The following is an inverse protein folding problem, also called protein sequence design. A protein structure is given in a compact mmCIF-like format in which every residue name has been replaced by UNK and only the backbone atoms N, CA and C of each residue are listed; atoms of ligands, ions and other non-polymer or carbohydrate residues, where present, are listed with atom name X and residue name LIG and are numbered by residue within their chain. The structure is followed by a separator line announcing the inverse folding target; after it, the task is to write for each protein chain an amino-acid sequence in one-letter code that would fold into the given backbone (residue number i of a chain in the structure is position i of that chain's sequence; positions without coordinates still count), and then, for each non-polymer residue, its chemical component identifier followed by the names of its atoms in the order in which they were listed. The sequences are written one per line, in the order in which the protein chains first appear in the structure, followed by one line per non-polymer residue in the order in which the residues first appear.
data_IF_165150854949
#
_entry.id   IF_165150854949
#
_cell.length_a   1.000
_cell.length_b   1.000
_cell.length_c   1.000
_cell.angle_alpha   90.00
_cell.angle_beta   90.00
_cell.angle_gamma   90.00
#
_symmetry.space_group_name_H-M   'P 1'
#
loop_
_entity.id
_entity.type
_entity.pdbx_description
1 polymer ?
#
# COMPACT_ATOMS: atom_id res chain seq x y z
N UNK A 1 41.35 -2.83 -17.49
CA UNK A 1 39.84 -2.45 -17.48
C UNK A 1 38.84 -3.73 -17.92
N UNK A 2 37.98 -3.87 -16.81
CA UNK A 2 37.18 -4.88 -16.38
C UNK A 2 35.92 -4.90 -17.87
N UNK A 3 35.85 -5.90 -18.40
CA UNK A 3 34.77 -6.17 -19.25
C UNK A 3 33.54 -5.88 -18.75
N UNK A 4 32.47 -4.73 -19.29
CA UNK A 4 31.41 -5.06 -18.56
C UNK A 4 30.41 -5.48 -19.67
N UNK A 5 30.53 -7.16 -19.63
CA UNK A 5 29.00 -7.54 -20.09
C UNK A 5 27.63 -6.84 -19.43
N UNK A 6 27.03 -6.52 -20.71
CA UNK A 6 25.70 -6.30 -19.82
C UNK A 6 25.23 -7.82 -20.56
N UNK A 7 24.36 -8.10 -19.10
CA UNK A 7 23.79 -9.02 -18.97
C UNK A 7 22.57 -8.70 -19.94
N UNK A 8 22.23 -9.11 -20.98
CA UNK A 8 20.92 -9.22 -21.77
C UNK A 8 19.78 -9.27 -21.01
N UNK A 9 18.66 -8.13 -20.66
CA UNK A 9 17.67 -8.65 -20.37
C UNK A 9 17.20 -9.51 -20.98
N UNK A 10 16.97 -10.84 -20.70
CA UNK A 10 16.17 -12.26 -21.42
C UNK A 10 14.62 -11.74 -21.43
N UNK A 11 14.10 -10.49 -22.46
CA UNK A 11 12.99 -10.69 -22.74
C UNK A 11 12.31 -12.11 -23.20
N UNK A 12 11.86 -13.22 -22.28
CA UNK A 12 11.47 -14.13 -22.37
C UNK A 12 9.75 -13.38 -22.59
N UNK A 13 9.60 -13.36 -23.50
CA UNK A 13 8.17 -13.20 -24.03
C UNK A 13 7.28 -14.26 -24.39
N UNK A 14 7.62 -14.97 -23.20
CA UNK A 14 6.65 -16.20 -23.43
C UNK A 14 5.38 -16.02 -23.06
N UNK A 15 4.58 -16.21 -23.94
CA UNK A 15 3.27 -16.04 -24.13
C UNK A 15 2.54 -16.10 -22.20
N UNK A 16 1.64 -15.29 -21.75
CA UNK A 16 0.98 -15.84 -20.52
C UNK A 16 -0.24 -16.96 -21.02
N UNK A 17 -0.11 -17.99 -21.69
CA UNK A 17 -0.63 -18.77 -21.89
C UNK A 17 -0.04 -19.91 -21.69
N UNK A 18 0.99 -19.96 -21.77
CA UNK A 18 2.23 -21.09 -20.87
C UNK A 18 2.50 -21.30 -19.40
N UNK A 19 2.16 -20.05 -18.78
CA UNK A 19 1.56 -20.18 -17.66
C UNK A 19 0.36 -20.58 -16.59
N UNK A 20 0.92 -21.66 -16.12
CA UNK A 20 -0.21 -21.98 -15.24
C UNK A 20 0.22 -22.10 -13.89
N UNK A 21 -0.87 -22.06 -13.02
CA UNK A 21 -1.01 -22.34 -11.25
C UNK A 21 -0.61 -23.69 -11.47
N UNK A 22 0.39 -24.03 -10.41
CA UNK A 22 0.99 -25.42 -10.35
C UNK A 22 -0.15 -26.38 -9.87
N UNK A 23 -0.71 -26.02 -8.95
CA UNK A 23 -1.91 -26.96 -8.31
C UNK A 23 -3.55 -25.93 -7.91
N UNK A 24 -4.24 -26.82 -7.99
CA UNK A 24 -6.10 -25.96 -7.68
C UNK A 24 -6.24 -25.61 -6.21
N UNK A 25 -4.99 -26.08 -5.30
CA UNK A 25 -5.30 -25.94 -3.75
C UNK A 25 -4.29 -24.84 -3.06
N UNK A 26 -3.94 -23.94 -3.73
CA UNK A 26 -3.22 -22.53 -3.31
C UNK A 26 -2.55 -22.90 -2.49
N UNK A 27 -1.99 -24.11 -1.95
CA UNK A 27 -0.41 -24.65 -1.41
C UNK A 27 0.20 -23.75 -1.59
N UNK A 28 0.75 -23.77 -3.17
CA UNK A 28 1.91 -23.97 -3.97
C UNK A 28 1.78 -22.33 -4.53
N UNK A 29 2.80 -21.45 -4.53
CA UNK A 29 3.19 -20.16 -5.10
C UNK A 29 3.89 -19.82 -5.86
N UNK A 30 3.63 -19.90 -7.43
CA UNK A 30 5.06 -19.76 -8.33
C UNK A 30 5.71 -18.76 -8.33
N UNK A 31 7.04 -18.74 -8.44
CA UNK A 31 7.65 -18.20 -8.30
C UNK A 31 7.28 -16.92 -9.53
N UNK A 32 7.21 -17.09 -10.76
CA UNK A 32 7.11 -16.73 -11.95
C UNK A 32 6.03 -15.06 -11.29
N UNK A 33 5.23 -15.57 -10.42
CA UNK A 33 4.38 -14.42 -10.30
C UNK A 33 4.89 -13.07 -9.48
N UNK A 34 6.25 -13.11 -9.23
CA UNK A 34 7.13 -12.32 -8.13
C UNK A 34 8.14 -11.84 -9.36
N UNK A 35 8.48 -12.35 -10.39
CA UNK A 35 9.12 -12.22 -11.41
C UNK A 35 8.96 -11.64 -12.78
N UNK A 36 8.04 -11.90 -13.36
CA UNK A 36 7.27 -11.78 -14.63
C UNK A 36 6.87 -10.63 -14.77
N UNK A 37 7.38 -9.69 -15.85
CA UNK A 37 7.13 -8.79 -16.28
C UNK A 37 6.06 -8.45 -16.80
N UNK A 38 5.74 -9.59 -17.81
CA UNK A 38 4.02 -9.49 -18.46
C UNK A 38 2.91 -10.14 -17.10
N UNK A 39 3.28 -10.54 -15.83
CA UNK A 39 2.27 -10.41 -14.94
C UNK A 39 2.03 -8.95 -14.32
N UNK A 40 3.29 -8.58 -14.59
CA UNK A 40 3.18 -7.12 -13.58
C UNK A 40 2.18 -6.14 -14.62
N UNK A 41 2.38 -6.49 -16.05
CA UNK A 41 1.71 -5.57 -16.81
C UNK A 41 0.05 -5.77 -16.93
N UNK A 42 -0.30 -6.96 -16.77
CA UNK A 42 -1.22 -7.81 -16.59
C UNK A 42 -2.09 -7.45 -15.46
N UNK A 43 -1.07 -7.22 -14.31
CA UNK A 43 -1.40 -6.31 -12.85
C UNK A 43 -1.92 -4.81 -13.26
N UNK A 44 -1.57 -4.31 -13.74
CA UNK A 44 -1.71 -3.34 -13.88
C UNK A 44 -3.04 -2.85 -14.53
N UNK A 45 -3.75 -4.02 -15.91
CA UNK A 45 -4.25 -3.58 -16.30
C UNK A 45 -5.77 -4.12 -15.66
N UNK A 46 -5.49 -5.78 -14.92
CA UNK A 46 -6.40 -6.32 -14.60
C UNK A 46 -6.87 -5.83 -13.03
N UNK A 47 -6.03 -5.53 -11.81
CA UNK A 47 -5.85 -4.57 -10.42
C UNK A 47 -5.83 -3.68 -10.50
N UNK A 48 -5.11 -2.79 -11.00
CA UNK A 48 -4.45 -1.35 -10.44
C UNK A 48 -5.63 -0.28 -11.01
N UNK A 49 -5.44 -0.45 -12.40
CA UNK A 49 -6.53 0.04 -13.54
C UNK A 49 -7.93 -0.75 -13.63
N UNK A 50 -8.09 -2.06 -13.30
CA UNK A 50 -9.07 -2.38 -13.17
C UNK A 50 -10.65 -2.27 -11.99
N UNK A 51 -11.27 -3.39 -11.92
CA UNK A 51 -12.16 -2.71 -10.59
C UNK A 51 -11.62 -2.94 -9.15
N UNK A 52 -10.48 -1.80 -9.15
CA UNK A 52 -10.29 -1.70 -7.45
C UNK A 52 -9.75 -0.18 -7.41
N UNK A 53 -10.56 -0.11 -6.04
CA UNK A 53 -10.14 1.09 -5.12
C UNK A 53 -8.93 1.22 -4.77
N UNK A 54 -8.23 2.37 -5.57
CA UNK A 54 -6.79 2.74 -5.12
C UNK A 54 -6.77 3.89 -3.80
N UNK A 55 -5.94 3.59 -2.93
CA UNK A 55 -5.99 4.45 -1.81
C UNK A 55 -4.91 5.85 -2.75
N UNK A 56 -5.06 7.11 -2.54
CA UNK A 56 -4.35 7.99 -3.00
C UNK A 56 -3.78 9.37 -2.24
N UNK A 57 -4.57 9.74 -1.17
CA UNK A 57 -4.26 10.88 -0.35
C UNK A 57 -5.06 10.87 1.07
N UNK A 58 -4.73 11.32 1.85
CA UNK A 58 -5.30 12.13 2.98
C UNK A 58 -5.53 13.20 2.77
N UNK A 59 -7.74 13.64 3.14
CA UNK A 59 -7.86 15.12 2.99
C UNK A 59 -6.83 15.63 4.06
N UNK A 60 -6.47 15.32 5.24
CA UNK A 60 -5.30 16.51 5.70
C UNK A 60 -4.70 16.80 5.33
N UNK A 61 -3.97 16.22 3.56
CA UNK A 61 -2.45 16.65 2.93
C UNK A 61 -3.19 18.13 2.38
N UNK A 62 -4.60 18.34 2.45
CA UNK A 62 -4.98 19.58 1.08
C UNK A 62 -5.93 20.99 2.29
N UNK A 63 -4.74 21.76 2.56
CA UNK A 63 -5.29 22.56 3.49
C UNK A 63 -6.38 23.64 3.26
N UNK A 64 -6.97 23.71 1.68
CA UNK A 64 -7.55 24.98 1.49
C UNK A 64 -7.89 24.55 -0.28
N UNK A 65 -8.77 24.66 -0.96
CA UNK A 65 -8.93 24.58 -2.43
C UNK A 65 -7.85 25.30 -3.11
N UNK A 66 -7.43 24.32 -4.50
CA UNK A 66 -6.37 24.34 -4.85
C UNK A 66 -5.36 23.96 -4.45
N UNK A 67 -5.44 22.98 -3.62
CA UNK A 67 -5.04 22.53 -2.55
C UNK A 67 -4.34 21.18 -3.69
N UNK A 68 -3.22 20.85 -4.20
CA UNK A 68 -2.80 19.25 -4.70
C UNK A 68 -2.02 18.46 -4.13
N UNK A 69 -2.14 17.32 -4.53
CA UNK A 69 -1.12 16.20 -4.26
C UNK A 69 -0.09 15.25 -5.77
N UNK A 70 0.66 14.92 -5.74
CA UNK A 70 0.87 14.14 -6.63
C UNK A 70 0.97 13.06 -5.95
N UNK A 71 0.21 12.01 -7.11
CA UNK A 71 0.37 10.32 -6.16
C UNK A 71 0.41 9.10 -6.87
N UNK A 72 -0.14 8.19 -6.79
CA UNK A 72 -0.32 6.89 -7.88
C UNK A 72 -1.57 6.01 -7.91
N UNK A 73 -1.98 5.57 -9.25
CA UNK A 73 -3.11 4.35 -8.65
C UNK A 73 -1.73 3.11 -9.87
N UNK A 74 -1.55 2.33 -8.83
CA UNK A 74 -0.47 1.37 -9.28
C UNK A 74 0.98 1.80 -9.54
N UNK A 75 1.39 1.93 -10.78
CA UNK A 75 2.76 2.68 -11.62
C UNK A 75 1.88 3.89 -12.07
N UNK A 76 0.83 4.21 -12.24
CA UNK A 76 0.27 5.10 -12.83
C UNK A 76 -0.01 6.59 -12.13
N UNK A 77 1.12 7.77 -12.36
CA UNK A 77 0.90 9.06 -11.66
C UNK A 77 -0.03 9.61 -12.20
N UNK A 78 -0.88 10.22 -10.87
CA UNK A 78 -1.95 10.87 -10.87
C UNK A 78 -1.86 12.41 -10.38
N UNK A 79 -2.56 13.27 -10.45
CA UNK A 79 -2.73 14.32 -9.40
C UNK A 79 -4.01 14.50 -8.99
N UNK A 80 -3.80 14.31 -7.50
CA UNK A 80 -5.54 14.62 -6.34
C UNK A 80 -5.22 16.26 -6.24
N UNK A 81 -6.72 16.83 -6.12
CA UNK A 81 -6.96 17.76 -5.89
C UNK A 81 -8.32 18.26 -5.43
N UNK A 82 -7.84 19.63 -4.73
CA UNK A 82 -9.46 19.76 -4.14
C UNK A 82 -10.14 21.02 -4.58
N UNK A 83 -10.49 20.39 -5.35
CA UNK A 83 -11.22 21.57 -6.60
C UNK A 83 -12.39 22.63 -5.87
N UNK A 84 -13.05 21.83 -4.66
CA UNK A 84 -14.08 22.63 -4.37
C UNK A 84 -14.27 22.34 -2.98
N UNK A 85 -14.90 22.72 -1.91
CA UNK A 85 -15.31 22.33 -0.53
C UNK A 85 -15.62 20.84 -0.55
N UNK A 86 -15.97 20.21 -1.29
CA UNK A 86 -16.73 19.19 -0.74
C UNK A 86 -16.29 17.80 -2.04
N UNK A 87 -15.92 18.91 -3.31
CA UNK A 87 -15.36 18.54 -4.68
C UNK A 87 -13.63 18.00 -4.79
N UNK A 88 -13.60 16.55 -5.42
CA UNK A 88 -12.21 16.14 -5.25
C UNK A 88 -12.14 15.46 -6.41
N UNK A 89 -10.95 16.07 -7.12
CA UNK A 89 -10.61 15.47 -8.84
C UNK A 89 -9.70 14.21 -8.86
N UNK A 90 -9.72 13.64 -9.38
CA UNK A 90 -7.99 12.80 -9.33
C UNK A 90 -8.07 12.25 -11.02
N UNK A 91 -6.71 12.99 -11.80
CA UNK A 91 -6.64 12.76 -12.79
C UNK A 91 -5.25 12.44 -12.95
N UNK A 92 -4.98 11.60 -14.60
CA UNK A 92 -3.18 11.00 -15.30
C UNK A 92 -2.74 12.29 -15.18
N UNK A 93 -1.51 12.01 -14.41
CA UNK A 93 -0.27 13.32 -14.64
C UNK A 93 0.53 13.12 -15.53
N UNK A 94 -0.08 13.42 -16.59
CA UNK A 94 0.18 13.03 -18.51
C UNK A 94 -0.25 14.27 -19.43
N UNK A 95 0.72 14.94 -20.23
CA UNK A 95 -0.44 16.12 -20.89
C UNK A 95 -0.41 14.97 -21.97
N UNK A 96 -1.46 15.53 -22.61
CA UNK A 96 -2.24 14.92 -23.82
C UNK A 96 -1.15 15.28 -25.30
N UNK A 97 -0.51 15.81 -25.24
CA UNK A 97 0.25 16.01 -26.55
C UNK A 97 1.23 15.41 -26.73
N UNK A 98 2.38 14.87 -25.86
CA UNK A 98 3.55 13.91 -25.67
C UNK A 98 3.79 13.24 -24.76
N UNK A 99 2.83 13.29 -23.43
CA UNK A 99 3.32 12.13 -22.84
C UNK A 99 3.84 12.88 -21.30
N UNK A 100 4.22 14.02 -21.17
CA UNK A 100 5.02 14.34 -20.20
C UNK A 100 4.21 14.78 -19.31
N UNK A 101 4.93 14.06 -17.89
CA UNK A 101 4.59 13.95 -16.32
C UNK A 101 4.48 15.68 -16.01
N UNK A 102 3.33 16.87 -16.67
CA UNK A 102 3.10 18.36 -16.02
C UNK A 102 3.04 18.53 -14.79
N UNK A 103 2.76 18.21 -13.55
CA UNK A 103 2.58 18.24 -12.26
C UNK A 103 4.07 17.92 -12.02
N UNK A 104 5.10 18.61 -11.09
CA UNK A 104 6.50 17.59 -10.97
C UNK A 104 6.57 18.08 -9.20
N UNK A 105 6.09 18.71 -8.51
CA UNK A 105 6.13 18.92 -7.51
C UNK A 105 5.44 17.73 -6.48
N UNK A 106 5.71 17.39 -5.44
CA UNK A 106 4.97 16.13 -4.64
C UNK A 106 3.25 16.77 -3.88
N UNK A 107 3.54 18.24 -3.95
CA UNK A 107 2.16 18.77 -3.37
C UNK A 107 2.35 20.59 -3.39
N UNK A 108 1.24 20.77 -2.78
CA UNK A 108 1.43 22.06 -3.17
C UNK A 108 -0.43 22.80 -3.63
N UNK A 109 -0.24 24.37 -3.85
CA UNK A 109 -0.87 24.52 -4.26
C UNK A 109 -1.54 25.34 -5.86
N UNK A 110 -2.00 25.06 -6.59
CA UNK A 110 -2.04 25.52 -8.17
C UNK A 110 -3.87 26.14 -8.60
N UNK A 111 -3.85 26.83 -9.12
CA UNK A 111 -5.35 27.00 -9.90
C UNK A 111 -4.85 26.65 -11.15
N UNK A 112 -4.04 26.22 -11.90
CA UNK A 112 -3.15 25.56 -13.19
C UNK A 112 -2.55 24.90 -12.81
N UNK A 113 -2.40 23.77 -13.52
CA UNK A 113 -0.85 23.30 -14.18
C UNK A 113 -0.38 22.88 -15.99
N UNK A 114 0.81 23.57 -15.81
CA UNK A 114 1.83 24.31 -17.47
C UNK A 114 2.58 22.67 -17.51
N UNK A 115 1.91 22.58 -18.65
CA UNK A 115 3.18 21.74 -18.92
C UNK A 115 4.44 22.14 -18.99
N UNK A 116 5.58 21.67 -19.04
CA UNK A 116 6.77 22.18 -19.42
C UNK A 116 7.48 22.31 -20.46
N UNK A 117 6.65 21.49 -21.46
CA UNK A 117 7.48 21.42 -22.50
C UNK A 117 6.85 22.25 -23.29
N UNK A 118 5.46 22.51 -23.83
CA UNK A 118 5.19 23.30 -24.85
C UNK A 118 3.86 24.42 -24.08
N UNK A 119 3.78 24.56 -22.54
CA UNK A 119 2.72 25.00 -21.67
C UNK A 119 1.35 25.04 -22.17
N UNK A 120 1.01 23.43 -22.45
CA UNK A 120 -0.50 23.42 -22.15
C UNK A 120 -0.93 23.41 -21.33
N UNK A 121 -2.23 24.25 -21.11
CA UNK A 121 -2.56 24.35 -19.36
C UNK A 121 -3.48 23.61 -19.31
N UNK A 122 -3.66 23.26 -17.92
CA UNK A 122 -4.82 22.02 -17.77
C UNK A 122 -5.63 22.95 -16.20
N UNK A 123 -6.07 23.04 -15.74
CA UNK A 123 -6.90 23.75 -14.56
C UNK A 123 -6.60 22.93 -13.66
N UNK A 124 -7.24 22.81 -12.18
CA UNK A 124 -7.54 22.12 -11.52
C UNK A 124 -8.22 20.72 -11.62
N UNK A 125 -9.26 21.06 -12.29
CA UNK A 125 -9.90 19.68 -12.15
C UNK A 125 -9.46 18.58 -13.93
N UNK A 126 -8.22 19.14 -14.31
CA UNK A 126 -7.61 18.30 -15.05
C UNK A 126 -8.18 18.54 -16.95
N UNK A 127 -8.81 19.79 -17.14
CA UNK A 127 -9.26 19.81 -18.25
C UNK A 127 -8.08 20.99 -19.24
N UNK A 128 -8.21 20.16 -20.24
CA UNK A 128 -7.31 21.57 -21.01
C UNK A 128 -8.46 22.71 -21.73
N UNK A 129 -7.24 23.88 -20.60
CA UNK A 129 -7.97 25.40 -20.66
C UNK A 129 -6.95 26.08 -21.96
N UNK A 130 -5.53 25.93 -22.19
CA UNK A 130 -5.14 25.99 -23.24
C UNK A 130 -3.75 25.62 -23.89
N UNK A 131 -3.93 26.16 -25.02
CA UNK A 131 -2.74 25.57 -26.15
C UNK A 131 -2.04 26.55 -26.74
N UNK A 132 -0.80 27.08 -26.09
CA UNK A 132 0.01 27.50 -27.35
C UNK A 132 -0.49 27.83 -28.93
N UNK A 133 -0.10 28.97 -29.41
CA UNK A 133 -0.50 29.34 -30.95
C UNK A 133 -1.77 28.15 -31.22
N UNK A 134 -2.59 27.77 -30.52
CA UNK A 134 -3.89 27.03 -31.22
C UNK A 134 -4.02 27.61 -32.79
N UNK A 135 -4.11 29.06 -33.01
CA UNK A 135 -4.83 29.39 -34.51
C UNK A 135 -2.92 29.99 -35.41
N UNK A 136 -2.41 29.69 -34.98
CA UNK A 136 -1.09 29.83 -35.43
C UNK A 136 -0.41 31.21 -35.23
N UNK A 137 0.22 31.75 -35.67
CA UNK A 137 1.24 33.15 -35.99
C UNK A 137 1.16 33.95 -37.33
N UNK A 138 -0.17 34.94 -37.42
CA UNK A 138 0.12 35.82 -38.60
C UNK A 138 -0.26 34.71 -40.00
N UNK A 139 -1.70 34.07 -39.52
CA UNK A 139 -2.11 33.17 -40.86
C UNK A 139 -1.74 31.97 -40.82
N UNK A 140 -0.04 31.71 -40.15
CA UNK A 140 0.68 30.38 -40.68
C UNK A 140 0.40 29.73 -39.52
N UNK A 141 0.57 28.04 -39.33
CA UNK A 141 0.32 26.96 -38.65
C UNK A 141 -0.79 26.57 -38.17
N UNK A 142 -0.95 26.44 -36.69
CA UNK A 142 -1.83 26.29 -35.28
C UNK A 142 -2.57 24.44 -35.49
N UNK A 143 -3.32 24.59 -34.87
CA UNK A 143 -4.20 23.62 -34.91
C UNK A 143 -5.04 23.48 -35.79
N UNK A 144 -5.83 22.18 -36.22
CA UNK A 144 -7.23 22.18 -37.33
C UNK A 144 -8.31 23.04 -36.68
N UNK A 145 -9.12 23.39 -37.85
CA UNK A 145 -10.16 24.09 -37.32
C UNK A 145 -11.01 23.31 -36.48
N UNK A 146 -10.83 22.10 -36.92
CA UNK A 146 -12.07 20.84 -36.21
C UNK A 146 -11.04 20.61 -34.74
N UNK A 147 -10.54 21.13 -33.98
CA UNK A 147 -9.56 20.92 -32.38
C UNK A 147 -10.11 21.23 -31.79
N UNK A 148 -11.09 20.06 -31.36
CA UNK A 148 -11.53 20.26 -29.57
C UNK A 148 -10.61 19.64 -28.25
N UNK A 149 -10.37 21.38 -27.61
CA UNK A 149 -9.41 21.13 -26.40
C UNK A 149 -10.08 19.83 -25.24
N UNK A 150 -11.41 19.44 -25.47
CA UNK A 150 -12.60 18.92 -24.06
C UNK A 150 -11.58 17.11 -24.85
N UNK A 151 -11.39 16.60 -25.77
CA UNK A 151 -11.12 15.20 -26.80
C UNK A 151 -9.11 15.17 -25.39
N UNK A 152 -8.88 16.51 -25.17
CA UNK A 152 -7.27 16.43 -24.76
C UNK A 152 -7.21 16.52 -23.47
N UNK A 153 -8.22 16.04 -22.69
CA UNK A 153 -8.24 16.00 -21.47
C UNK A 153 -7.27 14.71 -20.56
N UNK A 154 -6.48 14.78 -19.51
CA UNK A 154 -5.48 13.86 -19.14
C UNK A 154 -7.32 12.63 -18.72
N UNK A 155 -6.82 11.74 -18.47
CA UNK A 155 -7.64 10.52 -17.88
C UNK A 155 -8.58 10.77 -16.39
N UNK A 156 -9.56 10.92 -16.20
CA UNK A 156 -10.13 11.04 -15.18
C UNK A 156 -10.13 9.60 -14.36
N UNK A 157 -10.52 9.64 -13.23
CA UNK A 157 -10.47 8.69 -11.96
C UNK A 157 -11.97 9.06 -11.60
N UNK A 158 -12.46 8.44 -11.10
CA UNK A 158 -13.99 8.15 -10.22
C UNK A 158 -13.16 7.76 -8.52
N UNK A 159 -13.48 9.27 -7.90
CA UNK A 159 -13.28 9.40 -6.61
C UNK A 159 -14.56 9.23 -5.26
N UNK A 160 -13.40 7.95 -4.23
CA UNK A 160 -14.43 8.15 -3.21
C UNK A 160 -13.92 8.42 -2.00
N UNK A 161 -14.67 8.84 -1.18
CA UNK A 161 -13.74 9.29 0.22
C UNK A 161 -14.73 8.73 1.63
N UNK A 162 -14.05 8.15 2.10
CA UNK A 162 -14.45 7.94 3.88
C UNK A 162 -13.25 8.07 5.04
N UNK A 163 -13.45 9.10 5.67
CA UNK A 163 -13.28 9.07 7.14
C UNK A 163 -11.82 10.13 6.91
N UNK A 164 -11.69 10.47 5.91
CA UNK A 164 -10.63 11.75 5.48
C UNK A 164 -9.53 10.62 4.63
N UNK A 165 -9.98 9.50 4.32
CA UNK A 165 -9.22 8.65 3.12
C UNK A 165 -9.50 9.15 1.72
N UNK A 166 -9.14 9.19 0.95
CA UNK A 166 -9.37 9.39 -0.71
C UNK A 166 -8.53 8.20 -1.40
N UNK A 167 -9.85 8.05 -2.20
CA UNK A 167 -9.96 6.48 -2.88
C UNK A 167 -10.19 7.08 -4.27
N UNK A 168 -9.38 6.26 -5.67
CA UNK A 168 -9.82 6.41 -6.65
C UNK A 168 -9.94 5.30 -7.78
N UNK A 169 -10.67 5.13 -8.73
CA UNK A 169 -10.61 3.84 -9.52
C UNK A 169 -10.90 4.15 -10.92
N UNK A 170 -10.06 3.73 -11.99
CA UNK A 170 -10.23 4.16 -13.29
C UNK A 170 -11.79 3.73 -13.95
N UNK A 171 -12.03 2.42 -13.12
CA UNK A 171 -12.95 1.55 -14.14
C UNK A 171 -14.64 1.85 -13.65
N UNK A 172 -15.37 2.50 -14.66
CA UNK A 172 -17.06 2.62 -14.12
C UNK A 172 -18.07 1.36 -13.67
N UNK A 173 -16.86 0.18 -13.98
CA UNK A 173 -17.51 -0.88 -13.31
C UNK A 173 -17.02 -1.39 -11.91
N UNK A 174 -16.61 -0.69 -11.00
CA UNK A 174 -16.29 -0.74 -9.76
C UNK A 174 -16.96 -0.66 -8.80
N UNK A 175 -17.80 -1.42 -7.96
CA UNK A 175 -18.56 -1.56 -7.15
C UNK A 175 -18.49 0.10 -6.25
N UNK A 176 -19.40 0.58 -5.45
CA UNK A 176 -19.03 1.56 -4.29
C UNK A 176 -18.07 1.26 -3.40
N UNK A 177 -16.97 1.97 -2.68
CA UNK A 177 -16.34 2.20 -1.83
C UNK A 177 -16.50 1.05 -0.87
N UNK A 178 -17.70 1.07 0.00
CA UNK A 178 -18.52 0.36 1.01
C UNK A 178 -18.29 -1.32 0.83
N UNK A 179 -18.92 -1.22 -0.75
CA UNK A 179 -19.19 -2.51 -1.00
C UNK A 179 -17.76 -3.26 -1.42
N UNK A 180 -16.81 -2.43 -1.64
CA UNK A 180 -15.50 -2.98 -2.00
C UNK A 180 -14.63 -3.25 -0.59
N UNK A 181 -14.87 -2.38 0.85
CA UNK A 181 -14.14 -2.74 1.77
C UNK A 181 -14.80 -3.91 2.26
N UNK A 182 -16.27 -4.15 2.14
CA UNK A 182 -16.51 -4.70 3.25
C UNK A 182 -16.96 -4.80 4.49
N UNK A 183 -17.99 -5.30 5.41
CA UNK A 183 -18.40 -5.14 6.63
C UNK A 183 -17.00 -5.03 7.62
N UNK A 184 -16.26 -6.87 7.20
CA UNK A 184 -14.59 -6.82 8.33
C UNK A 184 -13.80 -5.95 8.50
N UNK A 185 -13.54 -5.25 7.19
CA UNK A 185 -13.07 -4.59 6.90
C UNK A 185 -12.92 -2.92 6.88
N UNK A 186 -14.35 -2.76 6.95
CA UNK A 186 -15.21 -1.18 7.55
C UNK A 186 -14.90 -1.19 8.88
N UNK A 187 -15.19 -2.43 9.64
CA UNK A 187 -15.27 -2.25 11.42
C UNK A 187 -13.61 -1.78 11.24
N UNK A 188 -12.81 -2.67 11.22
CA UNK A 188 -11.33 -1.78 11.74
C UNK A 188 -10.74 -0.86 11.16
N UNK A 189 -11.19 -0.21 9.66
CA UNK A 189 -11.25 0.85 9.39
C UNK A 189 -12.05 2.16 10.13
N UNK A 190 -13.13 1.67 10.18
CA UNK A 190 -13.64 2.99 11.28
C UNK A 190 -13.47 3.03 12.36
N UNK A 191 -12.61 2.31 12.80
CA UNK A 191 -12.28 2.56 14.68
C UNK A 191 -10.61 3.28 14.21
N UNK A 192 -9.81 3.08 13.42
CA UNK A 192 -9.00 4.22 13.24
C UNK A 192 -9.14 5.33 12.56
N UNK A 193 -9.86 5.44 11.59
CA UNK A 193 -10.43 6.80 10.87
C UNK A 193 -12.08 6.77 11.53
N UNK A 194 -12.03 7.03 13.03
CA UNK A 194 -13.66 7.56 13.61
C UNK A 194 -14.03 8.54 13.01
N UNK A 195 -13.84 9.46 11.87
CA UNK A 195 -14.45 10.57 11.97
C UNK A 195 -13.68 12.02 12.54
N UNK A 196 -12.46 11.17 13.20
CA UNK A 196 -12.02 12.64 14.17
C UNK A 196 -10.95 13.39 13.02
N UNK A 197 -10.98 14.59 13.26
CA UNK A 197 -10.33 15.16 12.17
C UNK A 197 -8.96 14.88 12.46
N UNK A 198 -8.09 14.09 10.80
CA UNK A 198 -6.96 13.93 10.84
C UNK A 198 -5.51 15.07 10.67
N UNK A 199 -4.79 14.64 11.57
CA UNK A 199 -3.14 16.01 11.26
C UNK A 199 -1.97 14.80 10.78
N UNK A 200 -1.66 15.15 9.60
CA UNK A 200 -0.38 14.56 9.23
C UNK A 200 0.89 14.96 10.15
N UNK A 201 1.53 14.43 10.47
CA UNK A 201 2.38 14.37 11.69
C UNK A 201 4.20 14.30 10.90
N UNK A 202 4.02 13.94 9.78
CA UNK A 202 5.67 13.51 8.89
C UNK A 202 5.58 12.48 7.71
N UNK A 203 6.04 12.23 7.04
CA UNK A 203 6.44 11.27 5.97
C UNK A 203 7.57 10.69 5.85
N UNK A 204 7.69 9.68 5.29
CA UNK A 204 9.06 8.66 5.10
C UNK A 204 8.10 8.17 3.57
N UNK A 205 9.50 7.65 2.84
CA UNK A 205 9.77 6.93 1.64
C UNK A 205 11.14 6.17 1.51
N UNK A 206 10.54 5.18 0.90
CA UNK A 206 11.79 3.74 1.15
C UNK A 206 11.32 3.54 -0.30
N UNK A 207 12.44 2.92 -0.95
CA UNK A 207 12.37 2.19 -2.13
C UNK A 207 13.28 0.62 -1.83
N UNK A 208 12.66 -0.31 -1.73
CA UNK A 208 12.02 -1.66 -1.46
C UNK A 208 12.73 -2.25 -2.79
N UNK A 209 13.49 -3.21 -2.85
CA UNK A 209 13.98 -4.40 -3.37
C UNK A 209 13.50 -5.66 -3.44
N UNK A 210 11.82 -5.65 -4.03
CA UNK A 210 10.72 -6.79 -3.55
C UNK A 210 9.66 -6.46 -4.87
N UNK A 211 8.78 -7.79 -5.13
CA UNK A 211 7.71 -7.60 -5.44
C UNK A 211 6.66 -6.98 -5.19
N UNK A 212 5.90 -5.88 -5.54
CA UNK A 212 4.67 -5.46 -4.64
C UNK A 212 3.42 -6.30 -3.84
N UNK A 213 3.06 -7.49 -3.86
CA UNK A 213 2.52 -8.58 -3.38
C UNK A 213 2.97 -9.23 -2.14
N UNK A 214 4.76 -9.46 -2.19
CA UNK A 214 5.32 -9.42 -0.64
C UNK A 214 5.71 -8.90 0.51
N UNK A 215 4.81 -7.76 -0.14
CA UNK A 215 5.04 -6.97 1.32
C UNK A 215 3.07 -6.94 1.74
N UNK A 216 2.14 -7.15 0.22
CA UNK A 216 0.69 -7.65 1.60
C UNK A 216 0.92 -9.02 1.82
N UNK A 217 1.66 -10.02 1.30
CA UNK A 217 1.88 -11.13 2.05
C UNK A 217 2.74 -11.60 3.07
N UNK A 218 3.43 -10.36 3.78
CA UNK A 218 4.18 -10.17 4.51
C UNK A 218 3.29 -10.10 5.81
N UNK A 219 2.48 -9.06 5.25
CA UNK A 219 1.07 -8.67 6.42
C UNK A 219 0.07 -9.38 6.30
N UNK A 220 -0.38 -10.18 5.88
CA UNK A 220 -0.89 -11.48 5.67
C UNK A 220 -0.88 -12.96 6.35
N UNK A 221 0.89 -13.11 6.73
CA UNK A 221 1.41 -13.78 7.38
C UNK A 221 1.68 -13.11 8.60
N UNK A 222 0.74 -13.95 9.94
CA UNK A 222 0.87 -13.50 11.20
C UNK A 222 2.08 -14.94 11.78
N UNK A 223 2.47 -15.58 11.39
CA UNK A 223 3.50 -16.31 11.45
C UNK A 223 4.76 -15.39 11.34
N UNK A 224 5.39 -15.23 10.90
CA UNK A 224 6.59 -14.27 10.89
C UNK A 224 6.72 -13.63 11.81
N UNK A 225 5.61 -12.71 12.38
CA UNK A 225 5.73 -12.23 13.37
C UNK A 225 6.26 -12.07 14.68
N UNK A 226 5.85 -12.95 15.28
CA UNK A 226 6.61 -13.85 16.35
C UNK A 226 8.28 -13.92 16.31
N UNK A 227 8.26 -15.01 14.60
CA UNK A 227 9.96 -15.11 14.81
C UNK A 227 10.43 -14.43 13.99
N UNK A 228 10.90 -13.40 13.07
CA UNK A 228 11.16 -12.61 12.94
C UNK A 228 11.56 -11.12 13.74
N UNK A 229 10.17 -10.63 14.01
CA UNK A 229 10.59 -8.86 15.22
C UNK A 229 11.06 -9.46 16.48
N UNK A 230 12.21 -9.35 16.71
CA UNK A 230 12.77 -10.26 17.86
C UNK A 230 12.20 -9.40 18.98
N UNK A 231 12.27 -7.90 18.62
CA UNK A 231 12.04 -7.10 19.70
C UNK A 231 10.23 -7.11 20.29
N UNK A 232 9.44 -7.88 19.25
CA UNK A 232 7.86 -7.64 19.44
C UNK A 232 8.18 -8.50 20.23
N UNK A 233 8.42 -9.98 20.80
CA UNK A 233 8.68 -10.85 21.38
C UNK A 233 9.45 -10.76 22.58
N UNK A 234 10.51 -10.10 22.39
CA UNK A 234 11.48 -9.68 23.81
C UNK A 234 10.99 -8.45 24.56
N UNK A 235 10.00 -7.55 23.73
CA UNK A 235 9.64 -6.45 24.54
C UNK A 235 7.99 -6.75 24.97
N UNK A 236 7.64 -7.93 24.90
CA UNK A 236 5.79 -8.88 25.20
C UNK A 236 4.76 -7.82 24.05
N UNK A 237 5.52 -6.90 23.06
CA UNK A 237 4.74 -6.47 22.05
C UNK A 237 3.40 -7.07 21.71
N UNK A 238 4.33 -8.25 21.20
CA UNK A 238 3.26 -9.71 20.35
C UNK A 238 4.10 -10.81 20.60
N UNK A 239 3.34 -11.83 21.64
CA UNK A 239 4.01 -13.50 21.83
C UNK A 239 3.04 -14.56 21.47
N UNK A 240 3.68 -15.66 21.14
CA UNK A 240 2.50 -16.50 21.06
C UNK A 240 1.68 -17.02 22.22
N UNK A 241 0.68 -17.13 21.77
CA UNK A 241 -0.26 -17.65 22.99
C UNK A 241 -1.22 -16.32 23.21
N UNK A 242 -1.16 -14.92 22.41
CA UNK A 242 -2.00 -13.62 23.20
C UNK A 242 -3.25 -13.52 22.57
N UNK A 243 -4.30 -13.20 23.08
CA UNK A 243 -5.43 -12.84 22.04
C UNK A 243 -4.92 -12.29 20.12
N UNK A 244 -4.98 -13.04 19.12
CA UNK A 244 -4.59 -12.90 18.01
C UNK A 244 -5.85 -12.96 17.27
N UNK A 245 -5.90 -12.44 15.72
CA UNK A 245 -6.80 -12.91 14.82
C UNK A 245 -6.45 -11.99 13.35
N UNK A 246 -7.10 -13.01 12.37
CA UNK A 246 -6.39 -12.27 11.21
C UNK A 246 -7.93 -12.03 10.24
N UNK A 247 -8.41 -11.23 10.50
CA UNK A 247 -9.83 -10.69 10.05
C UNK A 247 -9.56 -10.44 8.74
N UNK A 248 -10.50 -11.53 7.51
CA UNK A 248 -10.29 -11.08 6.18
C UNK A 248 -11.95 -10.97 5.48
N UNK A 249 -11.95 -9.94 4.83
CA UNK A 249 -13.09 -9.63 4.04
C UNK A 249 -13.83 -11.51 3.51
N UNK A 250 -14.75 -11.74 3.26
CA UNK A 250 -15.70 -12.52 2.80
C UNK A 250 -14.96 -13.06 1.09
N UNK A 251 -14.25 -12.07 0.39
CA UNK A 251 -13.82 -12.23 -0.80
C UNK A 251 -11.94 -12.91 -0.61
N UNK A 252 -11.22 -12.47 0.05
CA UNK A 252 -9.94 -12.75 0.83
C UNK A 252 -9.50 -11.41 -0.08
N UNK A 253 -9.63 -10.75 -0.19
CA UNK A 253 -8.53 -9.38 -0.48
C UNK A 253 -7.95 -8.46 0.09
N UNK A 254 -9.08 -8.19 1.27
CA UNK A 254 -8.32 -7.34 2.63
C UNK A 254 -7.78 -8.42 3.46
N UNK A 255 -7.45 -7.74 4.42
CA UNK A 255 -7.17 -8.69 5.71
C UNK A 255 -7.01 -7.60 6.87
N UNK A 256 -7.37 -8.07 7.89
CA UNK A 256 -6.70 -7.34 9.19
C UNK A 256 -5.87 -8.34 10.06
N UNK A 257 -4.44 -7.70 10.36
CA UNK A 257 -3.87 -8.64 11.25
C UNK A 257 -4.50 -7.89 12.62
N UNK A 258 -4.45 -8.79 13.70
CA UNK A 258 -4.91 -8.06 14.69
C UNK A 258 -4.57 -9.03 16.09
N UNK A 259 -4.22 -7.76 17.01
CA UNK A 259 -3.59 -8.35 18.49
C UNK A 259 -3.81 -7.69 19.82
N UNK A 260 -3.78 -8.18 20.75
CA UNK A 260 -3.95 -7.49 22.04
C UNK A 260 -2.97 -7.51 22.80
N UNK A 261 -2.31 -6.46 22.84
CA UNK A 261 -0.90 -6.92 24.51
C UNK A 261 -1.65 -7.42 25.77
N UNK A 262 -0.92 -8.15 25.88
CA UNK A 262 -1.63 -9.22 27.47
C UNK A 262 0.29 -9.26 28.07
N UNK A 263 -0.11 -8.25 29.30
CA UNK A 263 1.42 -8.12 30.18
C UNK A 263 1.23 -9.13 31.12
N UNK A 264 0.01 -10.19 31.18
CA UNK A 264 -0.09 -11.43 32.44
C UNK A 264 0.84 -12.55 31.49
N UNK A 265 1.00 -12.62 30.44
CA UNK A 265 1.15 -14.10 29.65
C UNK A 265 2.70 -14.19 29.95
N UNK A 266 2.99 -15.40 30.54
CA UNK A 266 4.27 -15.74 31.45
C UNK A 266 5.18 -16.61 29.75
N UNK A 267 5.85 -15.99 29.62
CA UNK A 267 6.80 -16.67 28.26
C UNK A 267 7.35 -17.86 29.03
N UNK A 268 7.28 -19.13 29.04
CA UNK A 268 7.78 -20.34 29.61
C UNK A 268 9.43 -20.70 28.78
N UNK A 269 9.74 -21.63 29.48
CA UNK A 269 11.53 -22.56 28.40
C UNK A 269 10.71 -22.70 27.11
N UNK A 270 9.45 -23.69 27.11
CA UNK A 270 8.68 -24.13 25.85
C UNK A 270 8.47 -23.40 24.95
N UNK A 271 8.15 -21.96 25.10
CA UNK A 271 7.87 -21.21 24.47
C UNK A 271 9.14 -20.34 23.69
N UNK A 272 10.36 -19.87 24.72
CA UNK A 272 11.43 -19.68 24.17
C UNK A 272 12.42 -21.05 23.88
N UNK A 273 12.37 -22.27 23.44
CA UNK A 273 12.61 -23.26 22.89
C UNK A 273 12.00 -23.19 20.98
N UNK A 274 10.92 -23.00 21.47
CA UNK A 274 10.04 -23.03 19.76
C UNK A 274 10.34 -21.44 19.50
N UNK A 275 10.68 -20.38 19.63
CA UNK A 275 10.76 -19.47 19.41
C UNK A 275 12.35 -18.85 18.59
N UNK A 276 13.45 -19.94 19.47
CA UNK A 276 14.73 -20.48 19.14
C UNK A 276 15.71 -18.76 19.32
N UNK A 277 15.30 -18.17 18.84
CA UNK A 277 16.15 -16.83 18.83
C UNK A 277 15.86 -15.56 18.72
N UNK A 278 14.64 -15.68 18.25
CA UNK A 278 13.37 -14.44 18.49
C UNK A 278 13.33 -13.77 19.65
N UNK A 279 13.41 -14.47 20.82
CA UNK A 279 13.61 -13.37 22.11
C UNK A 279 14.72 -13.77 22.86
N UNK A 280 14.94 -12.38 23.60
CA UNK A 280 16.24 -12.20 23.93
C UNK A 280 15.81 -11.90 25.85
N UNK A 281 16.09 -12.89 26.26
CA UNK A 281 16.24 -12.63 27.65
C UNK A 281 16.54 -11.83 28.54
N UNK A 282 16.37 -10.89 29.42
CA UNK A 282 17.19 -10.18 30.13
C UNK A 282 17.43 -8.78 29.56
N UNK A 283 17.04 -8.85 28.62
CA UNK A 283 16.75 -7.16 27.75
C UNK A 283 15.31 -6.53 28.19
N UNK A 284 15.82 -5.00 28.43
CA UNK A 284 14.22 -4.21 28.92
C UNK A 284 14.82 -3.04 28.28
N UNK A 285 13.45 -2.41 27.57
CA UNK A 285 13.76 -1.00 27.05
C UNK A 285 14.11 0.11 28.56
N UNK A 286 15.18 0.72 28.39
CA UNK A 286 15.17 2.11 29.48
C UNK A 286 13.91 3.24 29.55
N UNK A 287 13.14 2.91 28.41
CA UNK A 287 11.85 3.80 28.21
C UNK A 287 10.76 3.06 27.66
N UNK A 288 10.09 2.90 29.03
CA UNK A 288 8.91 2.30 28.73
C UNK A 288 7.70 3.03 27.70
N UNK A 289 7.39 4.20 27.67
CA UNK A 289 7.01 5.17 26.25
C UNK A 289 7.04 4.11 25.18
N UNK A 290 8.20 3.90 24.57
CA UNK A 290 7.99 3.11 23.73
C UNK A 290 7.18 2.14 23.11
N UNK A 291 6.80 1.21 24.49
CA UNK A 291 5.62 0.32 24.43
C UNK A 291 4.41 0.64 25.18
N UNK A 292 4.34 1.55 25.83
CA UNK A 292 3.47 2.35 26.73
C UNK A 292 1.86 2.47 25.60
N UNK A 293 0.52 1.65 26.20
CA UNK A 293 -0.46 1.94 25.59
C UNK A 293 -1.09 2.51 26.05
N UNK A 294 -1.93 3.77 25.57
CA UNK A 294 -2.90 4.86 26.38
C UNK A 294 -4.05 4.79 25.42
N UNK A 295 -5.22 3.85 26.09
CA UNK A 295 -6.10 3.63 25.10
C UNK A 295 -7.01 4.73 24.94
N UNK A 296 -7.43 4.20 23.72
CA UNK A 296 -7.99 5.86 22.92
C UNK A 296 -8.84 5.37 22.12
N UNK A 297 -9.11 3.55 21.51
CA UNK A 297 -10.26 3.39 20.77
C UNK A 297 -10.95 2.38 21.51
N UNK A 298 -12.21 2.72 20.74
CA UNK A 298 -12.73 1.44 21.39
C UNK A 298 -12.97 0.05 20.12
N UNK A 299 -12.00 -0.79 20.58
CA UNK A 299 -11.44 -1.81 20.19
C UNK A 299 -11.01 -3.00 21.21
N UNK A 300 -11.23 -3.91 20.95
CA UNK A 300 -10.34 -5.04 22.00
C UNK A 300 -8.60 -5.54 21.32
N UNK A 301 -8.39 -4.85 20.22
CA UNK A 301 -7.26 -5.02 20.24
C UNK A 301 -6.22 -3.45 19.88
N UNK A 302 -5.11 -4.00 20.03
CA UNK A 302 -4.06 -3.15 20.60
C UNK A 302 -2.89 -2.55 19.27
N UNK A 303 -3.06 -3.54 18.64
CA UNK A 303 -2.17 -3.53 17.26
C UNK A 303 -2.95 -4.04 16.04
N UNK A 304 -3.39 -3.27 15.40
CA UNK A 304 -4.05 -4.32 13.99
C UNK A 304 -3.06 -3.32 12.56
N UNK A 305 -3.09 -4.34 11.79
CA UNK A 305 -2.14 -4.10 10.10
C UNK A 305 -3.68 -4.04 9.34
N UNK A 306 -4.01 -3.06 8.75
CA UNK A 306 -5.42 -3.84 7.88
C UNK A 306 -4.67 -3.65 6.33
N UNK A 307 -4.45 -4.76 5.68
CA UNK A 307 -3.83 -4.48 4.19
C UNK A 307 -5.43 -4.38 3.34
N UNK A 308 -5.33 -3.09 2.64
CA UNK A 308 -6.10 -2.99 1.86
C UNK A 308 -5.85 -2.82 0.39
N UNK A 309 -6.10 -3.74 -0.17
CA UNK A 309 -5.68 -3.78 -1.72
C UNK A 309 -6.18 -3.26 -2.68
N UNK A 310 -5.73 -2.68 -3.61
CA UNK A 310 -4.31 -3.39 -3.60
C UNK A 310 -3.13 -2.45 -3.10
N UNK A 311 -3.22 -1.24 -2.78
CA UNK A 311 -2.02 -0.50 -1.88
C UNK A 311 -1.86 0.16 -1.04
N UNK A 312 -3.06 -0.31 0.11
CA UNK A 312 -2.82 0.58 1.13
C UNK A 312 -3.31 -0.49 1.83
N UNK A 313 -2.04 -0.04 3.16
CA UNK A 313 -1.93 -0.64 4.83
C UNK A 313 -2.35 0.54 5.09
N UNK A 314 -3.09 -0.19 6.59
CA UNK A 314 -3.18 0.80 7.61
C UNK A 314 -2.57 0.32 8.76
N UNK A 315 -1.71 1.41 9.44
CA UNK A 315 -1.04 0.81 10.45
C UNK A 315 -1.71 1.05 11.72
N UNK A 316 -2.41 0.56 12.92
CA UNK A 316 -2.47 1.05 14.17
C UNK A 316 -1.56 -0.08 15.29
N UNK A 317 -0.42 0.39 15.54
CA UNK A 317 0.51 -0.32 16.39
C UNK A 317 0.80 0.64 17.84
N UNK A 318 -0.03 0.49 18.97
CA UNK A 318 -0.19 0.86 19.94
C UNK A 318 -0.84 2.08 19.64
N UNK A 319 -0.40 3.38 20.33
CA UNK A 319 -0.73 5.01 19.59
C UNK A 319 -0.35 5.44 18.51
N UNK A 320 0.73 3.98 17.58
CA UNK A 320 1.21 5.10 16.73
C UNK A 320 0.18 4.82 15.19
N UNK A 321 -0.06 5.63 14.63
CA UNK A 321 -1.05 5.47 13.39
C UNK A 321 -0.23 6.13 12.51
N UNK A 322 -0.18 5.25 11.27
CA UNK A 322 0.27 5.49 9.42
C UNK A 322 -0.58 4.31 8.38
N UNK A 323 -0.06 5.38 7.49
CA UNK A 323 -0.74 4.95 6.02
C UNK A 323 0.54 4.49 5.44
N UNK A 324 0.73 3.23 4.77
CA UNK A 324 1.51 3.17 3.87
C UNK A 324 1.37 2.73 2.50
N UNK A 325 1.61 3.45 1.14
CA UNK A 325 1.16 3.28 -0.30
C UNK A 325 1.91 2.54 -0.79
N UNK A 326 1.94 1.25 -1.52
CA UNK A 326 2.68 0.78 -2.12
C UNK A 326 2.53 0.76 -3.79
N UNK A 327 3.60 1.40 -4.46
CA UNK A 327 3.85 1.92 -5.70
C UNK A 327 4.73 1.41 -6.32
N UNK A 328 4.22 -0.38 -7.05
CA UNK A 328 5.26 -1.06 -7.54
C UNK A 328 6.06 0.35 -8.85
N UNK A 329 7.40 -0.47 -8.78
CA UNK A 329 8.29 -0.05 -9.57
C UNK A 329 8.80 -1.21 -10.60
N UNK A 330 8.25 -1.87 -11.39
CA UNK A 330 8.83 -3.09 -12.07
C UNK A 330 8.71 -4.33 -11.25
N UNK A 331 8.72 -5.28 -12.16
CA UNK A 331 8.84 -6.77 -11.14
C UNK A 331 9.36 -7.05 -10.06
N UNK A 332 10.46 -6.41 -9.42
CA UNK A 332 11.48 -6.20 -8.59
C UNK A 332 11.88 -5.23 -7.70
N UNK A 333 10.82 -3.93 -7.30
CA UNK A 333 11.21 -3.04 -6.93
C UNK A 333 9.66 -2.75 -6.77
N UNK A 334 9.52 -1.68 -5.64
CA UNK A 334 8.40 -1.23 -5.38
C UNK A 334 9.04 0.27 -4.32
N UNK A 335 7.91 1.31 -4.72
CA UNK A 335 8.12 2.94 -3.52
C UNK A 335 7.22 2.34 -2.51
N UNK A 336 7.75 2.79 -1.40
CA UNK A 336 6.62 2.58 -0.58
C UNK A 336 6.36 3.63 0.45
N UNK A 337 5.16 4.68 0.33
CA UNK A 337 5.26 5.71 1.05
C UNK A 337 4.25 6.22 2.10
N UNK A 338 5.26 6.53 3.16
CA UNK A 338 4.10 6.65 4.61
C UNK A 338 4.06 7.94 5.06
N UNK A 339 2.53 7.69 5.36
CA UNK A 339 2.36 8.90 6.28
C UNK A 339 1.87 8.81 7.69
N UNK A 340 2.95 9.21 8.41
CA UNK A 340 2.27 9.12 9.62
C UNK A 340 1.26 10.15 10.04
N UNK A 341 0.37 10.06 11.11
CA UNK A 341 -0.89 10.92 10.94
C UNK A 341 -1.09 11.03 12.57
N UNK A 342 -1.80 11.26 13.39
CA UNK A 342 -2.36 12.06 14.42
C UNK A 342 -3.68 12.18 14.27
N UNK A 343 -4.32 13.50 15.46
CA UNK A 343 -5.66 13.58 15.56
C UNK A 343 -5.68 15.43 15.35
N UNK A 344 -5.98 16.37 15.23
CA UNK A 344 -6.24 17.52 15.96
C UNK A 344 -6.29 17.68 17.34
N UNK A 345 -7.28 17.37 17.77
CA UNK A 345 -7.55 16.82 19.63
C UNK A 345 -6.22 16.26 20.05
N UNK A 346 -5.48 15.75 19.46
CA UNK A 346 -3.94 15.38 20.42
C UNK A 346 -3.75 16.15 20.93
N UNK A 347 -3.50 16.06 22.07
CA UNK A 347 -2.22 16.52 23.07
C UNK A 347 -0.95 16.52 22.82
N UNK A 348 -0.10 17.97 22.96
CA UNK A 348 1.51 17.93 22.66
C UNK A 348 1.83 16.49 22.88
N UNK A 349 1.51 15.97 24.60
CA UNK A 349 1.87 15.17 24.77
C UNK A 349 1.81 14.10 24.15
N UNK A 350 0.31 13.69 23.70
CA UNK A 350 0.34 12.61 23.14
C UNK A 350 0.89 12.24 21.57
N UNK A 351 0.97 13.17 20.98
CA UNK A 351 1.79 13.50 19.65
C UNK A 351 3.24 13.44 19.34
N UNK A 352 3.61 13.73 20.78
CA UNK A 352 5.06 12.84 21.14
C UNK A 352 5.67 11.81 21.17
N UNK A 353 4.23 11.35 21.76
CA UNK A 353 4.19 9.78 22.03
C UNK A 353 3.82 8.95 21.11
N UNK A 354 3.04 9.54 19.87
CA UNK A 354 2.91 8.80 18.80
C UNK A 354 4.13 8.62 17.87
N UNK A 355 5.07 10.05 17.83
CA UNK A 355 6.64 9.93 16.99
C UNK A 355 7.08 9.15 17.71
N UNK A 356 7.28 9.30 18.96
CA UNK A 356 8.14 8.41 19.75
C UNK A 356 8.04 7.01 19.43
N UNK A 357 6.57 6.29 19.85
CA UNK A 357 5.96 4.96 19.19
C UNK A 357 6.68 4.82 17.71
N UNK A 358 6.14 5.61 16.96
CA UNK A 358 6.43 6.07 15.21
C UNK A 358 8.10 5.64 14.56
N UNK A 359 9.49 5.56 15.94
CA UNK A 359 10.50 5.57 15.54
C UNK A 359 10.75 3.78 15.82
N UNK A 360 10.27 3.07 16.94
CA UNK A 360 10.27 1.80 16.95
C UNK A 360 9.48 1.12 15.64
N UNK A 361 8.21 1.68 15.35
CA UNK A 361 7.47 0.87 14.54
C UNK A 361 7.50 1.32 13.04
N UNK A 362 8.19 2.67 12.83
CA UNK A 362 8.18 2.84 11.57
C UNK A 362 9.08 2.45 10.49
N UNK A 363 9.44 2.91 8.88
CA UNK A 363 9.97 2.29 8.59
C UNK A 363 11.59 2.13 8.92
N UNK A 364 12.18 3.28 9.55
CA UNK A 364 13.29 3.20 10.04
C UNK A 364 13.41 1.90 11.21
N UNK A 365 12.82 2.39 11.86
CA UNK A 365 12.48 1.27 13.21
C UNK A 365 12.82 -0.22 12.89
N UNK A 366 12.73 -1.26 14.09
CA UNK A 366 12.44 -2.60 13.99
C UNK A 366 11.74 -3.23 12.88
N UNK A 367 10.43 -3.21 13.03
CA UNK A 367 9.39 -3.57 12.39
C UNK A 367 9.89 -3.53 10.82
N UNK A 368 10.03 -2.16 10.30
CA UNK A 368 10.24 -1.44 9.04
C UNK A 368 11.39 -2.43 8.29
N UNK A 369 12.78 -2.11 9.08
CA UNK A 369 13.71 -2.63 9.05
C UNK A 369 13.72 -4.43 8.53
N UNK A 370 13.00 -5.34 9.84
CA UNK A 370 13.08 -6.28 9.39
C UNK A 370 12.24 -7.03 8.17
N UNK A 371 11.19 -6.64 8.02
CA UNK A 371 10.39 -7.08 6.91
C UNK A 371 10.72 -6.52 5.19
N UNK A 372 12.00 -5.45 5.55
CA UNK A 372 12.54 -5.09 4.07
C UNK A 372 13.33 -5.97 3.82
N UNK A 373 14.33 -6.39 5.00
CA UNK A 373 15.20 -7.29 4.49
C UNK A 373 14.98 -8.13 4.08
N UNK A 374 13.38 -9.32 4.86
CA UNK A 374 12.93 -10.53 4.50
C UNK A 374 12.33 -10.45 3.53
N UNK A 375 11.77 -9.04 2.76
CA UNK A 375 11.02 -9.29 1.26
C UNK A 375 12.52 -9.09 0.44
N UNK A 376 13.45 -8.48 0.61
CA UNK A 376 14.41 -8.47 -0.42
C UNK A 376 15.11 -9.56 -0.40
N UNK A 377 15.49 -10.91 0.73
CA UNK A 377 16.07 -11.55 0.43
C UNK A 377 15.10 -12.94 -0.18
N UNK A 378 13.56 -13.32 -0.10
CA UNK A 378 12.65 -13.33 -0.50
C UNK A 378 12.79 -13.16 -2.28
N UNK A 379 13.00 -12.01 -2.72
CA UNK A 379 12.93 -11.30 -4.22
C UNK A 379 14.49 -11.84 -4.57
N UNK A 380 15.64 -12.23 -3.68
CA UNK A 380 17.01 -12.33 -4.42
C UNK A 380 16.77 -13.65 -4.31
N UNK A 381 16.36 -14.63 -3.71
CA UNK A 381 16.07 -16.07 -3.69
C UNK A 381 15.27 -16.40 -5.31
N UNK A 382 14.13 -15.62 -5.52
CA UNK A 382 13.27 -15.73 -6.46
C UNK A 382 14.33 -15.19 -8.01
N UNK A 383 15.33 -14.78 -8.28
CA UNK A 383 16.12 -14.16 -9.41
C UNK A 383 17.23 -15.19 -9.40
N UNK A 384 17.71 -15.91 -8.39
CA UNK A 384 18.71 -16.98 -8.42
C UNK A 384 18.39 -18.13 -8.21
N UNK A 385 17.42 -18.72 -7.89
CA UNK A 385 16.92 -19.88 -8.10
C UNK A 385 16.54 -20.41 -9.09
N UNK A 386 16.82 -21.92 -9.81
CA UNK A 386 15.54 -22.08 -10.50
C UNK A 386 14.08 -22.08 -10.55
N UNK A 387 13.64 -21.87 -10.79
CA UNK A 387 12.26 -21.47 -10.98
C UNK A 387 11.78 -22.85 -10.35
N UNK A 388 10.61 -21.82 -9.36
CA UNK A 388 10.39 -22.95 -8.33
C UNK A 388 8.85 -22.58 -7.43
N UNK A 389 8.39 -23.44 -6.56
CA UNK A 389 6.73 -23.00 -5.74
C UNK A 389 7.51 -22.52 -4.96
N UNK A 390 6.58 -21.39 -4.37
CA UNK A 390 6.35 -21.51 -2.53
C UNK A 390 5.53 -22.40 -1.75
N UNK A 391 5.54 -22.59 -0.39
CA UNK A 391 4.91 -23.47 -0.05
C UNK A 391 3.77 -22.90 1.36
N UNK A 392 2.88 -22.51 1.01
CA UNK A 392 1.97 -21.93 2.34
C UNK A 392 1.00 -22.67 2.56
N UNK A 393 1.37 -24.10 3.67
CA UNK A 393 0.80 -24.93 4.21
C UNK A 393 0.05 -24.89 5.90
N UNK A 394 0.61 -23.85 6.12
CA UNK A 394 0.01 -23.81 7.55
C UNK A 394 -1.19 -23.63 7.66
N UNK A 395 -1.98 -24.47 8.63
CA UNK A 395 -3.18 -24.49 9.28
C UNK A 395 -4.54 -24.84 7.49
N UNK A 396 -3.77 -25.91 6.81
CA UNK A 396 -4.11 -26.25 5.79
C UNK A 396 -5.41 -26.67 5.63
N UNK A 397 -6.79 -26.49 6.49
CA UNK A 397 -7.84 -27.04 6.69
C UNK A 397 -8.68 -25.38 6.52
N UNK A 398 -7.89 -24.11 7.12
CA UNK A 398 -8.75 -23.08 7.04
C UNK A 398 -8.44 -21.93 5.96
N UNK A 399 -9.50 -21.42 5.46
CA UNK A 399 -9.38 -20.40 4.41
C UNK A 399 -9.87 -18.78 4.82
N UNK A 400 -9.60 -17.48 4.87
CA UNK A 400 -9.67 -16.37 5.33
C UNK A 400 -8.83 -15.98 6.62
N UNK A 401 -10.05 -15.91 7.67
CA UNK A 401 -9.82 -14.86 9.15
C UNK A 401 -9.39 -16.64 9.85
N UNK A 402 -8.49 -16.38 10.99
CA UNK A 402 -8.10 -17.28 11.85
C UNK A 402 -8.11 -16.78 13.23
N UNK A 403 -8.06 -17.09 14.00
CA UNK A 403 -7.83 -16.86 15.55
C UNK A 403 -6.45 -17.00 16.34
N UNK A 404 -5.46 -17.73 15.36
CA UNK A 404 -3.87 -17.70 15.68
C UNK A 404 -3.44 -16.69 14.85
N UNK A 405 -1.84 -16.82 15.18
CA UNK A 405 -0.88 -16.30 14.42
C UNK A 405 -0.39 -17.46 14.07
N UNK A 406 -0.16 -18.69 13.70
CA UNK A 406 0.18 -19.93 13.40
C UNK A 406 -0.62 -20.06 12.40
N UNK A 407 -1.16 -19.75 11.40
CA UNK A 407 -1.78 -19.62 10.01
C UNK A 407 -0.87 -18.97 8.53
N UNK A 408 -1.02 -19.74 7.48
CA UNK A 408 -1.05 -18.78 6.28
C UNK A 408 -2.38 -18.84 5.33
N UNK A 409 -3.71 -19.53 6.47
CA UNK A 409 -5.12 -19.40 5.33
C UNK A 409 -5.08 -17.76 4.88
N UNK A 410 -4.65 -16.46 5.19
CA UNK A 410 -5.17 -15.56 4.89
C UNK A 410 -4.65 -15.08 3.22
N UNK A 411 -2.99 -15.85 3.25
CA UNK A 411 -2.17 -15.49 1.75
C UNK A 411 -2.91 -16.63 1.18
N UNK A 412 -3.44 -17.89 1.45
CA UNK A 412 -4.17 -18.71 0.37
C UNK A 412 -5.49 -17.77 -0.19
N UNK A 413 -6.35 -17.25 0.88
CA UNK A 413 -7.46 -16.27 0.23
C UNK A 413 -7.08 -15.36 -0.69
N UNK A 414 -5.92 -14.62 0.16
CA UNK A 414 -5.30 -13.29 -1.23
C UNK A 414 -4.93 -14.45 -2.66
N UNK A 415 -4.26 -15.01 -2.71
CA UNK A 415 -4.21 -15.56 -3.89
C UNK A 415 -5.03 -16.47 -5.04
N UNK A 416 -6.21 -17.22 -3.74
CA UNK A 416 -7.53 -17.19 -4.62
C UNK A 416 -7.74 -16.07 -4.93
N UNK A 417 -8.61 -14.54 -4.54
CA UNK A 417 -8.85 -13.30 -5.44
C UNK A 417 -7.91 -12.91 -6.17
N UNK A 418 -6.45 -13.08 -5.79
CA UNK A 418 -5.65 -12.88 -7.12
C UNK A 418 -5.75 -13.61 -8.42
N UNK A 419 -5.96 -14.90 -8.67
CA UNK A 419 -5.93 -15.98 -9.41
C UNK A 419 -7.15 -15.44 -10.19
N UNK A 420 -8.66 -15.10 -9.69
CA UNK A 420 -9.82 -14.69 -10.02
C UNK A 420 -9.71 -13.78 -10.96
N UNK A 421 -8.98 -12.51 -10.45
CA UNK A 421 -8.69 -11.41 -11.18
C UNK A 421 -7.93 -11.39 -11.69
N UNK A 422 -6.65 -12.11 -12.11
CA UNK A 422 -5.73 -12.34 -13.47
C UNK A 422 -6.00 -13.34 -13.80
N UNK A 423 -7.12 -14.48 -14.00
CA UNK A 423 -7.82 -15.26 -14.59
C UNK A 423 -6.94 -16.12 -15.15
N UNK A 424 -6.00 -16.74 -13.86
CA UNK A 424 -5.28 -17.54 -13.61
C UNK A 424 -5.16 -19.07 -13.32
#
# INVERSE_FOLDING_TARGET
MPDTTFIQDGSNSGMLDDLRWPDDDLTRIPDWIYTSKAILERERERIFLGKCWNYVALEAEFDEIGSFKRSYVGDVPVIVTRSDEDEWKVFENRCAHRGVEFCRESRGKAREFICPYHHWTYDISGKLIAVPFRRGDKGKGGMPEDFNMEEYNPRQFRVARRNGVVFATLSDATETLEQYLGPETLEQFDVVFSGRELKVLGYYRNRLSGNWKLYHENLKDPYHATLLHVYLATFRLMVAGQKSAMICDAVGRHATAASAKDDSIEIDDRMVDEMKGAYRVGMDLNDEDFTRYVPEFDSPWTVTMSTIWPNLIVQRELNTLGIRHIVPRGPHALDMYWTMFGYVGDTEEMTKHRMKQGNLMGPSGYLGVDDNEAIKFLQDGFKRSIPSEGVVKLDPEKEGGTDTLISEASIRSLYRHYREVMDL
#
